data_IF_639864043713
#
_entry.id   IF_639864043713
#
_cell.length_a   1.000
_cell.length_b   1.000
_cell.length_c   1.000
_cell.angle_alpha   90.00
_cell.angle_beta   90.00
_cell.angle_gamma   90.00
#
_symmetry.space_group_name_H-M   'P 1'
#
loop_
_entity.id
_entity.type
_entity.pdbx_description
1 polymer ?
#
# COMPACT_ATOMS: atom_id res chain seq x y z
N UNK A 1 -12.19 -0.33 -28.07
CA UNK A 1 -12.95 -0.30 -26.67
C UNK A 1 -14.41 0.78 -26.64
N UNK A 2 -15.14 0.21 -26.47
CA UNK A 2 -16.19 1.35 -27.13
C UNK A 2 -17.17 2.05 -26.14
N UNK A 3 -17.79 3.11 -26.19
CA UNK A 3 -18.64 4.27 -25.73
C UNK A 3 -19.80 3.48 -24.97
N UNK A 4 -19.81 2.33 -24.79
CA UNK A 4 -21.00 1.59 -24.33
C UNK A 4 -21.28 1.78 -22.83
N UNK A 5 -20.23 1.99 -22.02
CA UNK A 5 -19.93 2.15 -20.10
C UNK A 5 -20.44 3.11 -19.53
N UNK A 6 -20.25 4.26 -20.50
CA UNK A 6 -20.36 5.74 -19.82
C UNK A 6 -22.00 6.00 -19.66
N UNK A 7 -22.66 5.42 -20.18
CA UNK A 7 -24.47 5.90 -20.37
C UNK A 7 -25.37 5.30 -18.96
N UNK A 8 -24.55 3.97 -18.30
CA UNK A 8 -25.38 3.58 -17.62
C UNK A 8 -25.06 3.69 -16.30
N UNK A 9 -24.47 4.82 -15.93
CA UNK A 9 -24.19 5.29 -14.40
C UNK A 9 -24.65 6.65 -14.28
N UNK A 10 -25.50 7.73 -14.78
CA UNK A 10 -25.89 8.95 -14.76
C UNK A 10 -27.35 9.01 -13.40
N UNK A 11 -28.00 7.84 -13.67
CA UNK A 11 -29.00 7.70 -12.85
C UNK A 11 -29.11 7.05 -11.53
N UNK A 12 -27.72 5.96 -11.18
CA UNK A 12 -27.56 5.52 -9.81
C UNK A 12 -26.59 6.15 -8.87
N UNK A 13 -26.25 7.37 -8.89
CA UNK A 13 -25.98 8.56 -8.37
C UNK A 13 -27.08 8.78 -7.44
N UNK A 14 -27.33 8.30 -6.10
CA UNK A 14 -28.37 9.52 -5.32
C UNK A 14 -27.38 10.99 -5.49
N UNK A 15 -28.51 11.81 -5.24
CA UNK A 15 -28.57 13.29 -5.59
C UNK A 15 -27.83 13.90 -4.16
N UNK A 16 -27.68 12.74 -2.60
CA UNK A 16 -27.49 13.54 -1.72
C UNK A 16 -26.20 13.14 -1.69
N UNK A 17 -25.14 13.57 -0.82
CA UNK A 17 -23.78 13.81 -1.05
C UNK A 17 -23.47 12.12 0.62
N UNK A 18 -23.28 11.22 0.71
CA UNK A 18 -22.81 10.47 1.26
C UNK A 18 -22.19 10.99 2.62
N UNK A 19 -22.83 11.04 3.98
CA UNK A 19 -21.93 11.20 4.96
C UNK A 19 -20.59 10.96 5.23
N UNK A 20 -19.62 11.81 4.98
CA UNK A 20 -17.94 10.94 4.96
C UNK A 20 -18.02 10.25 6.79
N UNK A 21 -18.94 10.75 7.61
CA UNK A 21 -18.55 10.21 8.74
C UNK A 21 -19.48 8.37 8.65
N UNK A 22 -20.24 8.38 7.84
CA UNK A 22 -20.74 7.12 7.83
C UNK A 22 -19.69 6.41 6.48
N UNK A 23 -19.34 7.12 5.43
CA UNK A 23 -18.97 6.31 4.57
C UNK A 23 -17.86 6.06 5.35
N UNK A 24 -16.59 6.49 6.24
CA UNK A 24 -15.47 6.31 6.68
C UNK A 24 -15.22 4.76 7.73
N UNK A 25 -17.03 4.95 8.36
CA UNK A 25 -17.12 3.77 9.64
C UNK A 25 -17.66 2.57 8.66
N UNK A 26 -18.60 2.59 7.49
CA UNK A 26 -18.93 1.63 6.58
C UNK A 26 -17.05 0.73 6.13
N UNK A 27 -16.37 1.44 5.27
CA UNK A 27 -15.05 1.16 4.92
C UNK A 27 -14.40 0.93 5.93
N UNK A 28 -14.00 1.57 7.22
CA UNK A 28 -13.22 1.06 7.85
C UNK A 28 -13.42 -0.25 8.63
N UNK A 29 -14.58 -1.25 8.19
CA UNK A 29 -14.43 -2.67 8.75
C UNK A 29 -13.88 -3.30 8.01
N UNK A 30 -13.05 -2.98 6.38
CA UNK A 30 -12.48 -3.46 5.58
C UNK A 30 -11.11 -3.10 6.26
N UNK A 31 -10.42 -4.25 6.97
CA UNK A 31 -9.41 -4.50 7.42
C UNK A 31 -7.92 -4.43 6.59
N UNK A 32 -6.72 -3.17 6.42
CA UNK A 32 -5.47 -3.39 5.89
C UNK A 32 -4.36 -3.29 6.56
N UNK A 33 -3.55 -4.01 5.68
CA UNK A 33 -2.21 -3.73 5.85
C UNK A 33 -1.64 -1.86 6.16
N UNK A 34 -0.58 -1.35 6.67
CA UNK A 34 0.36 -0.59 6.75
C UNK A 34 1.37 -0.52 5.81
N UNK A 35 1.64 0.36 4.96
CA UNK A 35 2.84 0.38 4.48
C UNK A 35 3.15 2.17 4.50
N UNK A 36 4.27 2.20 3.92
CA UNK A 36 5.41 3.40 4.07
C UNK A 36 5.79 3.53 2.60
N UNK A 37 5.75 4.84 1.93
CA UNK A 37 5.46 5.06 0.26
C UNK A 37 7.30 5.93 0.91
N UNK A 38 7.90 5.77 0.08
CA UNK A 38 8.95 6.57 0.62
C UNK A 38 9.89 6.77 -0.84
N UNK A 39 10.07 8.20 -0.87
CA UNK A 39 11.64 8.67 -2.31
C UNK A 39 12.52 9.19 -1.29
N UNK A 40 13.84 9.55 -2.28
CA UNK A 40 14.44 10.83 -2.21
C UNK A 40 14.35 12.13 -3.12
N UNK A 41 13.89 13.08 -2.81
CA UNK A 41 13.72 14.23 -3.22
C UNK A 41 14.41 15.67 -2.66
N UNK A 42 15.11 16.30 -3.70
CA UNK A 42 16.06 17.36 -3.16
C UNK A 42 17.35 16.85 -2.44
N UNK A 43 17.62 16.27 -2.45
CA UNK A 43 18.63 15.02 -2.00
C UNK A 43 18.22 14.95 -0.18
N UNK A 44 16.95 14.74 0.23
CA UNK A 44 16.03 14.56 1.50
C UNK A 44 15.31 13.14 1.28
N UNK A 45 14.81 12.72 2.28
CA UNK A 45 14.40 11.66 1.99
C UNK A 45 12.66 12.02 2.41
N UNK A 46 11.97 11.85 2.16
CA UNK A 46 10.50 11.77 2.18
C UNK A 46 9.88 10.68 2.11
N UNK A 47 8.34 10.76 2.87
CA UNK A 47 7.92 9.79 2.87
C UNK A 47 6.32 10.30 3.53
N UNK A 48 5.14 8.99 3.27
CA UNK A 48 3.85 9.03 3.76
C UNK A 48 3.30 7.77 4.04
N UNK A 49 2.61 7.56 5.19
CA UNK A 49 1.76 6.31 5.17
C UNK A 49 0.57 6.00 4.78
N UNK A 50 0.46 4.75 3.88
CA UNK A 50 -0.33 4.20 2.77
C UNK A 50 -1.12 3.12 3.34
N UNK A 51 -2.40 3.02 3.80
CA UNK A 51 -3.24 1.93 3.27
C UNK A 51 -3.85 1.26 2.65
N UNK A 52 -4.08 2.29 1.16
CA UNK A 52 -4.52 1.93 -0.46
C UNK A 52 -3.81 1.03 -1.12
N UNK A 53 -2.10 0.38 -0.94
CA UNK A 53 -1.62 -0.69 -1.31
C UNK A 53 -2.31 -1.72 -1.50
N UNK A 54 -1.98 -2.32 -2.70
CA UNK A 54 -2.33 -3.48 -3.36
C UNK A 54 -1.35 -4.31 -4.30
N UNK A 55 -1.43 -5.25 -4.58
CA UNK A 55 -0.71 -6.07 -5.54
C UNK A 55 -1.94 -5.94 -6.99
N UNK A 56 -1.52 -5.49 -7.94
CA UNK A 56 -2.03 -5.47 -8.92
C UNK A 56 -1.99 -6.09 -10.40
N UNK A 57 -0.75 -6.23 -10.83
CA UNK A 57 -0.26 -7.57 -11.67
C UNK A 57 0.57 -8.28 -11.44
N UNK A 58 0.88 -9.59 -12.18
CA UNK A 58 1.71 -10.04 -12.41
C UNK A 58 2.63 -10.28 -13.57
N UNK A 59 2.33 -9.52 -14.65
CA UNK A 59 2.90 -9.48 -16.03
C UNK A 59 2.07 -8.12 -16.76
N UNK A 60 2.89 -7.46 -16.75
CA UNK A 60 4.15 -7.11 -15.71
C UNK A 60 3.72 -6.81 -14.32
N UNK A 61 4.98 -7.07 -13.20
CA UNK A 61 4.48 -6.77 -12.11
C UNK A 61 4.64 -5.07 -11.72
N UNK A 62 3.09 -5.40 -11.43
CA UNK A 62 2.76 -3.95 -10.89
C UNK A 62 2.05 -3.91 -9.47
N UNK A 63 2.13 -2.82 -8.79
CA UNK A 63 1.39 -2.52 -7.67
C UNK A 63 0.20 -1.24 -7.82
N UNK A 64 -0.51 -1.20 -6.90
CA UNK A 64 -0.91 0.04 -6.83
C UNK A 64 -1.02 0.65 -5.46
N UNK A 65 -1.41 2.03 -5.42
CA UNK A 65 -1.65 2.71 -4.23
C UNK A 65 -2.37 3.86 -4.61
N UNK A 66 -3.15 4.94 -3.54
CA UNK A 66 -4.24 6.44 -4.23
C UNK A 66 -3.07 7.19 -2.56
N UNK A 67 -2.63 8.15 -3.66
CA UNK A 67 -2.29 9.08 -2.30
C UNK A 67 -3.10 10.07 -2.69
N UNK A 68 -3.13 11.17 -1.78
CA UNK A 68 -4.23 12.81 -1.84
C UNK A 68 -4.07 13.33 -3.20
N UNK A 69 -4.55 14.14 -4.29
CA UNK A 69 -3.76 15.15 -4.60
C UNK A 69 -2.74 16.46 -3.85
N UNK A 70 -3.65 17.04 -2.39
CA UNK A 70 -2.72 17.56 -2.00
C UNK A 70 -1.53 17.01 -1.32
N UNK A 71 -1.04 15.81 -1.32
CA UNK A 71 0.21 15.57 -0.59
C UNK A 71 1.10 16.07 -1.22
N UNK A 72 2.14 16.70 -0.22
CA UNK A 72 3.46 17.39 -0.97
C UNK A 72 4.31 15.87 -0.94
N UNK A 73 4.05 15.14 -0.14
CA UNK A 73 4.90 13.59 -0.30
C UNK A 73 4.81 13.01 -1.56
N UNK A 74 3.52 13.10 -1.94
CA UNK A 74 3.32 12.44 -3.52
C UNK A 74 3.70 13.37 -4.37
N UNK A 75 3.86 14.68 -4.70
CA UNK A 75 4.52 15.00 -5.09
C UNK A 75 6.03 15.00 -5.71
N UNK A 76 6.51 14.79 -4.55
CA UNK A 76 8.05 14.18 -4.53
C UNK A 76 8.44 12.81 -5.21
N UNK A 77 7.42 12.07 -4.54
CA UNK A 77 7.49 11.06 -5.53
C UNK A 77 6.61 10.61 -7.17
N UNK A 78 6.28 11.87 -7.21
CA UNK A 78 5.93 11.89 -8.75
C UNK A 78 7.08 12.69 -10.18
N UNK A 79 7.81 14.02 -9.19
CA UNK A 79 8.88 14.14 -9.45
C UNK A 79 9.98 13.48 -9.47
N UNK A 80 10.53 12.85 -8.86
CA UNK A 80 11.38 11.57 -8.47
C UNK A 80 11.09 10.55 -9.56
N UNK A 81 10.16 10.40 -9.98
CA UNK A 81 9.57 9.07 -10.94
C UNK A 81 10.12 7.35 -10.10
N UNK A 82 10.41 7.39 -8.87
CA UNK A 82 10.08 6.54 -8.34
C UNK A 82 10.49 5.99 -6.96
N UNK A 83 10.27 5.32 -6.44
CA UNK A 83 9.81 5.21 -4.93
C UNK A 83 10.12 3.67 -4.36
N UNK A 84 9.76 3.72 -2.66
CA UNK A 84 10.49 1.99 -2.13
C UNK A 84 9.46 1.90 -1.48
N UNK A 85 8.24 0.79 -1.80
CA UNK A 85 7.23 0.13 -0.92
C UNK A 85 7.64 -0.03 0.52
N UNK A 86 8.01 0.01 2.02
CA UNK A 86 8.00 -0.36 3.22
C UNK A 86 6.53 -0.94 3.65
N UNK A 87 6.57 -2.49 4.13
CA UNK A 87 5.30 -2.93 4.85
C UNK A 87 5.75 -3.03 6.03
N UNK A 88 5.02 -2.31 7.19
CA UNK A 88 5.42 -2.67 8.30
C UNK A 88 5.07 -3.73 9.52
N UNK A 89 6.15 -3.83 10.20
CA UNK A 89 5.80 -4.80 11.22
C UNK A 89 5.25 -4.04 12.04
N UNK A 90 4.07 -4.80 13.10
CA UNK A 90 3.25 -4.91 14.23
C UNK A 90 4.17 -4.19 15.28
N UNK A 91 5.41 -3.90 15.24
CA UNK A 91 6.34 -2.79 16.50
C UNK A 91 6.00 -1.54 15.80
N UNK A 92 5.79 -1.46 14.63
CA UNK A 92 6.27 -0.06 13.90
C UNK A 92 5.09 1.14 14.06
N UNK A 93 4.08 1.20 14.96
CA UNK A 93 2.79 1.93 15.36
C UNK A 93 3.33 3.34 15.23
N UNK A 94 4.55 3.79 15.72
CA UNK A 94 5.12 4.66 16.41
C UNK A 94 5.54 5.41 14.27
N UNK A 95 6.43 4.82 13.53
CA UNK A 95 6.33 5.06 12.47
C UNK A 95 6.00 5.07 11.64
N UNK A 96 4.61 4.64 11.83
CA UNK A 96 3.25 4.94 10.87
C UNK A 96 2.93 5.56 11.43
N UNK A 97 2.50 6.51 12.28
CA UNK A 97 1.76 7.18 13.00
C UNK A 97 2.51 8.58 12.54
N UNK A 98 3.95 8.60 12.84
CA UNK A 98 4.83 9.58 12.21
C UNK A 98 4.55 9.83 10.41
N UNK A 99 4.30 8.77 9.43
CA UNK A 99 4.56 9.25 8.75
C UNK A 99 3.09 9.49 8.02
N UNK A 100 2.04 9.30 9.04
CA UNK A 100 0.89 9.71 9.19
C UNK A 100 0.69 10.89 9.01
N UNK A 101 1.66 11.89 9.93
CA UNK A 101 1.69 13.26 10.62
C UNK A 101 1.73 14.22 9.54
N UNK A 102 1.47 15.30 9.85
CA UNK A 102 1.58 16.86 9.05
C UNK A 102 3.51 17.47 8.78
N UNK A 103 3.54 16.45 10.22
CA UNK A 103 5.08 16.96 10.70
C UNK A 103 6.37 16.84 9.22
N UNK A 104 7.24 17.66 9.25
CA UNK A 104 8.06 18.07 8.02
C UNK A 104 9.47 16.78 8.07
N UNK A 105 9.86 16.84 9.57
CA UNK A 105 10.90 15.68 9.65
C UNK A 105 10.48 14.11 9.81
N UNK A 106 9.79 13.90 9.13
CA UNK A 106 9.46 12.29 9.38
C UNK A 106 10.55 11.11 9.56
N UNK A 107 11.46 11.66 9.10
CA UNK A 107 12.88 10.19 9.28
C UNK A 107 13.57 10.37 10.43
N UNK A 108 13.40 11.96 11.37
CA UNK A 108 14.15 11.69 12.45
C UNK A 108 13.87 10.89 13.42
N UNK A 109 15.19 10.15 14.15
CA UNK A 109 15.77 9.09 14.54
C UNK A 109 15.15 7.43 13.71
N UNK A 110 14.87 7.65 12.62
CA UNK A 110 14.11 6.28 12.13
C UNK A 110 15.23 5.35 11.41
N UNK A 111 15.73 4.74 11.46
CA UNK A 111 17.28 4.08 10.65
C UNK A 111 16.75 3.60 8.88
N UNK A 112 17.77 3.98 8.40
CA UNK A 112 17.01 4.17 7.14
C UNK A 112 17.96 3.69 5.82
N UNK A 113 18.02 2.78 4.88
CA UNK A 113 19.28 3.12 3.82
C UNK A 113 18.70 2.77 2.53
N UNK A 114 19.20 2.99 1.66
CA UNK A 114 18.96 3.09 0.06
C UNK A 114 18.45 1.98 -0.96
N UNK A 115 17.80 2.09 -0.87
CA UNK A 115 16.85 1.06 -2.09
C UNK A 115 17.91 0.62 -4.07
N UNK A 116 17.64 0.03 -4.27
CA UNK A 116 18.67 -0.31 -5.98
C UNK A 116 18.31 0.97 -6.41
N UNK A 117 17.00 1.61 -6.55
CA UNK A 117 16.66 2.71 -7.44
C UNK A 117 17.07 4.04 -7.05
N UNK A 118 17.21 4.19 -5.22
CA UNK A 118 18.13 5.19 -4.74
C UNK A 118 16.36 5.21 -3.46
N UNK A 119 15.45 4.84 -3.17
CA UNK A 119 14.63 5.33 -2.54
C UNK A 119 15.27 4.66 -1.29
N UNK A 120 14.29 5.67 0.29
CA UNK A 120 14.72 4.92 1.56
C UNK A 120 13.91 3.50 2.30
N UNK A 121 14.65 2.98 2.49
CA UNK A 121 14.61 1.53 2.82
C UNK A 121 14.38 1.56 4.59
N UNK A 122 13.17 1.93 5.11
CA UNK A 122 12.59 1.72 6.99
C UNK A 122 13.40 0.89 7.55
N UNK A 123 14.52 0.55 8.05
CA UNK A 123 14.63 -0.62 8.64
C UNK A 123 13.54 -1.23 9.39
N UNK A 124 13.97 -2.72 10.05
CA UNK A 124 12.57 -3.76 10.67
C UNK A 124 11.28 -3.77 10.03
N UNK A 125 11.29 -3.20 8.96
CA UNK A 125 10.14 -3.51 8.09
C UNK A 125 10.30 -5.08 7.63
N UNK A 126 8.75 -5.93 7.18
CA UNK A 126 8.45 -7.27 7.08
C UNK A 126 9.04 -7.20 5.40
N UNK A 127 9.07 -6.68 4.43
CA UNK A 127 9.16 -6.38 2.89
C UNK A 127 9.45 -4.72 2.80
N UNK A 128 10.11 -4.69 1.43
CA UNK A 128 10.44 -3.58 0.88
C UNK A 128 10.48 -4.24 -0.78
N UNK A 129 9.73 -3.21 -1.57
CA UNK A 129 9.38 -3.01 -2.54
C UNK A 129 9.53 -2.05 -3.38
N UNK A 130 10.82 -2.12 -4.57
CA UNK A 130 11.29 -0.60 -5.02
C UNK A 130 11.12 -0.67 -6.23
N UNK A 131 9.98 0.85 -6.58
CA UNK A 131 9.20 0.43 -7.70
C UNK A 131 9.64 1.73 -8.49
N UNK A 132 9.18 1.92 -9.73
CA UNK A 132 9.16 3.05 -10.41
C UNK A 132 7.24 3.81 -11.43
N UNK A 133 7.10 5.11 -10.90
CA UNK A 133 5.67 5.29 -11.45
C UNK A 133 5.89 4.98 -12.97
N UNK A 134 5.03 3.97 -13.34
CA UNK A 134 4.42 3.36 -13.78
C UNK A 134 3.02 4.03 -14.96
N UNK A 135 2.23 4.31 -14.30
CA UNK A 135 1.13 5.44 -15.12
C UNK A 135 0.30 6.25 -13.40
N UNK A 136 -0.38 7.24 -13.96
CA UNK A 136 -1.54 8.34 -12.95
C UNK A 136 -2.37 7.93 -13.70
N UNK A 137 -3.67 7.79 -12.41
CA UNK A 137 -5.10 8.55 -12.96
C UNK A 137 -6.13 8.98 -12.07
N UNK A 138 -6.99 9.70 -12.45
CA UNK A 138 -7.54 10.46 -11.57
C UNK A 138 -8.36 9.24 -10.95
N UNK A 139 -8.80 9.94 -9.91
CA UNK A 139 -9.52 9.05 -8.83
C UNK A 139 -10.52 10.12 -7.36
N UNK A 140 -10.75 10.93 -8.11
CA UNK A 140 -11.46 11.91 -7.22
C UNK A 140 -10.88 12.76 -6.22
N UNK A 141 -10.51 12.73 -5.35
CA UNK A 141 -9.19 13.57 -4.40
C UNK A 141 -8.57 12.97 -4.38
N UNK A 142 -8.37 11.93 -4.71
CA UNK A 142 -7.08 10.97 -4.91
C UNK A 142 -6.32 10.96 -5.83
N UNK A 143 -4.99 10.38 -6.40
CA UNK A 143 -4.76 9.85 -7.91
C UNK A 143 -4.82 8.27 -7.62
N UNK A 144 -4.43 7.47 -8.52
CA UNK A 144 -4.56 6.43 -8.30
C UNK A 144 -2.96 5.53 -9.23
N UNK A 145 -2.56 5.08 -8.29
CA UNK A 145 -0.92 5.18 -8.68
C UNK A 145 -0.69 3.70 -9.25
N UNK A 146 0.06 3.34 -10.31
CA UNK A 146 0.22 1.93 -10.95
C UNK A 146 1.88 2.37 -10.66
N UNK A 147 2.63 1.24 -9.92
CA UNK A 147 3.97 1.13 -9.81
C UNK A 147 4.64 0.26 -10.44
N UNK A 148 5.94 0.30 -10.77
CA UNK A 148 6.12 -0.95 -11.81
C UNK A 148 7.22 -1.32 -10.97
N UNK A 149 7.12 -2.50 -10.71
CA UNK A 149 7.93 -3.50 -10.27
C UNK A 149 9.89 -3.49 -10.70
N UNK A 150 10.37 -3.11 -9.62
CA UNK A 150 11.72 -3.81 -10.26
C UNK A 150 12.98 -4.43 -9.10
N UNK A 151 12.11 -4.71 -7.76
CA UNK A 151 12.60 -5.42 -7.03
C UNK A 151 12.16 -5.72 -5.64
N UNK A 152 12.35 -6.71 -5.07
CA UNK A 152 11.96 -7.28 -3.91
C UNK A 152 13.09 -8.07 -3.40
N UNK A 153 12.32 -7.37 -1.38
CA UNK A 153 12.87 -7.58 -0.94
C UNK A 153 12.99 -9.58 -0.19
N UNK A 154 14.39 -10.12 0.15
CA UNK A 154 13.88 -11.43 0.65
C UNK A 154 12.49 -11.32 2.00
N UNK A 155 12.16 -12.84 1.40
CA UNK A 155 11.17 -13.16 2.32
C UNK A 155 11.53 -13.79 3.90
N UNK A 156 11.17 -12.95 4.92
CA UNK A 156 12.10 -13.06 6.32
C UNK A 156 11.54 -14.94 6.39
N UNK A 157 12.48 -15.55 7.12
CA UNK A 157 12.50 -17.04 7.34
C UNK A 157 11.26 -17.31 8.64
N UNK A 158 11.09 -16.02 9.51
CA UNK A 158 10.06 -16.37 11.10
C UNK A 158 8.94 -15.69 10.28
N UNK A 159 7.57 -16.24 10.82
CA UNK A 159 6.91 -15.76 10.79
C UNK A 159 6.39 -14.28 11.08
N UNK A 160 7.01 -13.25 10.57
CA UNK A 160 7.02 -11.93 11.40
C UNK A 160 5.15 -11.32 11.47
N UNK A 161 4.45 -10.39 11.93
CA UNK A 161 3.31 -10.18 12.30
C UNK A 161 3.44 -8.96 11.20
N UNK A 162 3.02 -8.54 10.29
CA UNK A 162 2.11 -7.25 9.92
C UNK A 162 1.50 -6.50 11.07
N UNK A 163 1.49 -4.79 10.62
CA UNK A 163 0.81 -3.38 11.40
C UNK A 163 -0.65 -4.08 10.67
N UNK A 164 -1.42 -3.89 11.17
CA UNK A 164 -2.56 -3.55 10.72
C UNK A 164 -3.48 -2.70 11.17
N UNK A 165 -4.80 -2.07 10.50
CA UNK A 165 -5.94 -0.86 10.60
C UNK A 165 -7.13 -1.48 10.50
N UNK A 166 -7.51 -1.02 11.66
CA UNK A 166 -8.98 -1.68 11.56
C UNK A 166 -10.12 -0.57 12.29
N UNK A 167 -10.78 -0.58 11.54
CA UNK A 167 -11.79 0.67 12.25
C UNK A 167 -11.12 1.80 13.15
N UNK A 168 -10.42 2.23 12.25
CA UNK A 168 -9.75 3.60 13.12
C UNK A 168 -8.15 3.78 13.68
N UNK A 169 -8.39 2.21 14.07
CA UNK A 169 -7.17 1.67 14.98
C UNK A 169 -6.44 0.74 14.91
N UNK A 170 -5.16 0.71 15.30
CA UNK A 170 -3.99 -0.37 14.78
C UNK A 170 -4.25 -1.92 15.64
N UNK A 171 -4.26 -2.34 14.84
CA UNK A 171 -4.12 -3.97 15.35
C UNK A 171 -3.12 -5.37 14.98
N UNK A 172 -3.21 -6.37 15.20
CA UNK A 172 -2.40 -7.29 14.48
C UNK A 172 -2.96 -8.39 14.32
N UNK A 173 -1.96 -9.08 13.59
CA UNK A 173 -2.88 -10.69 13.86
C UNK A 173 -2.57 -11.77 15.69
N UNK A 174 -3.43 -12.18 15.99
CA UNK A 174 -3.36 -13.28 17.00
C UNK A 174 -2.25 -14.14 16.82
N UNK A 175 -1.16 -14.56 17.54
CA UNK A 175 -0.67 -15.72 17.85
C UNK A 175 -1.13 -16.88 17.07
N UNK A 176 -0.65 -17.76 16.10
CA UNK A 176 -1.19 -18.83 15.87
C UNK A 176 -1.77 -20.24 16.52
N UNK A 177 -2.36 -20.24 17.08
CA UNK A 177 -2.97 -21.29 17.17
C UNK A 177 -2.96 -22.14 16.37
N UNK A 178 -1.94 -22.86 16.01
CA UNK A 178 -1.96 -23.81 14.74
C UNK A 178 -2.74 -24.13 14.05
N UNK A 179 -2.46 -23.25 12.88
CA UNK A 179 -3.42 -23.32 11.46
C UNK A 179 -3.08 -25.18 11.23
N UNK A 180 -3.77 -26.22 10.72
CA UNK A 180 -3.01 -27.73 10.25
C UNK A 180 -2.39 -27.05 9.10
N UNK A 181 -1.30 -28.03 8.82
CA UNK A 181 -0.34 -27.87 8.21
C UNK A 181 -1.17 -28.17 6.22
N UNK A 182 -2.31 -28.91 6.40
CA UNK A 182 -3.28 -28.90 5.66
C UNK A 182 -3.92 -28.04 4.95
N UNK A 183 -4.45 -27.17 5.43
CA UNK A 183 -5.11 -25.72 4.89
C UNK A 183 -3.65 -24.76 4.13
N UNK A 184 -2.45 -25.10 4.47
CA UNK A 184 -1.59 -24.40 4.00
C UNK A 184 -1.01 -24.91 2.52
N UNK A 185 -1.31 -26.46 2.30
CA UNK A 185 -1.25 -27.07 1.26
C UNK A 185 -2.40 -27.10 0.21
N UNK A 186 -3.51 -27.17 0.79
CA UNK A 186 -4.40 -26.74 -0.21
C UNK A 186 -4.99 -25.23 -0.41
N UNK A 187 -3.86 -24.61 0.46
CA UNK A 187 -3.66 -22.70 -0.16
C UNK A 187 -2.90 -22.72 -1.54
N UNK A 188 -1.85 -23.56 -1.38
CA UNK A 188 -0.66 -23.40 -2.38
C UNK A 188 -1.33 -24.06 -3.47
N UNK A 189 -2.00 -25.65 -3.29
CA UNK A 189 -2.70 -25.86 -4.50
C UNK A 189 -3.50 -24.85 -5.29
N UNK A 190 -4.23 -24.49 -4.27
CA UNK A 190 -5.10 -23.05 -5.23
C UNK A 190 -4.33 -22.16 -5.77
N UNK A 191 -3.82 -21.67 -4.75
CA UNK A 191 -2.45 -20.38 -5.73
C UNK A 191 -2.08 -20.79 -6.80
N UNK A 192 -1.25 -22.07 -6.89
CA UNK A 192 -0.63 -22.58 -7.86
C UNK A 192 -1.54 -23.38 -9.27
N UNK A 193 -2.90 -23.47 -9.02
CA UNK A 193 -4.24 -23.70 -9.90
C UNK A 193 -4.02 -22.60 -10.76
N UNK A 194 -3.32 -23.37 -11.93
CA UNK A 194 -3.79 -22.04 -13.38
C UNK A 194 -5.26 -22.04 -13.82
N UNK A 195 -6.05 -21.58 -13.63
CA UNK A 195 -7.32 -21.19 -13.18
C UNK A 195 -7.62 -19.97 -13.93
N UNK A 196 -8.00 -19.09 -14.86
CA UNK A 196 -8.05 -18.05 -15.25
C UNK A 196 -9.23 -16.83 -14.66
N UNK A 197 -9.67 -17.58 -13.44
CA UNK A 197 -10.21 -17.21 -12.41
C UNK A 197 -9.52 -16.57 -11.06
N UNK A 198 -8.04 -17.07 -10.70
CA UNK A 198 -7.39 -16.52 -9.44
C UNK A 198 -6.75 -15.21 -9.37
N UNK A 199 -7.57 -14.97 -8.16
CA UNK A 199 -7.33 -14.20 -7.69
C UNK A 199 -5.78 -13.97 -7.08
N UNK A 200 -5.03 -13.04 -7.78
CA UNK A 200 -3.66 -12.44 -7.63
C UNK A 200 -2.89 -11.32 -9.00
#
# INVERSE_FOLDING_TARGET
MGPRLQRGLQGLVSKEPLDPRTFRNVLGQFCTGITVITTMHDGAPVGFACQSFTALSLQPPLVLFCPTKVSRSWQAVEASGHFCVNVLHEKQKDVSARFGSKDTDKFAGIDWRLSKLGSPIIDGTLAHIDCSVHSVHDGGDHFVVFGAVHSLSDVPHKKPRPLLFYRGDYTGIEPDKTTPAQWRDDLEAFLTATTDDTWL
#
